data_IF_071964814330
#
_entry.id   IF_071964814330
#
_cell.length_a   1.000
_cell.length_b   1.000
_cell.length_c   1.000
_cell.angle_alpha   90.00
_cell.angle_beta   90.00
_cell.angle_gamma   90.00
#
_symmetry.space_group_name_H-M   'P 1'
#
loop_
_entity.id
_entity.type
_entity.pdbx_description
1 polymer ?
#
# COMPACT_ATOMS: atom_id res chain seq x y z
N UNK A 1 -2.86 -7.90 -47.02
CA UNK A 1 -1.70 -8.20 -46.05
C UNK A 1 -1.90 -6.73 -44.64
N UNK A 2 -2.93 -5.87 -45.24
CA UNK A 2 -2.80 -4.30 -44.59
C UNK A 2 -3.74 -4.75 -43.86
N UNK A 3 -4.67 -5.31 -43.95
CA UNK A 3 -5.93 -5.67 -42.69
C UNK A 3 -5.24 -6.63 -41.48
N UNK A 4 -4.19 -6.89 -41.76
CA UNK A 4 -3.82 -7.96 -40.62
C UNK A 4 -2.55 -7.00 -39.61
N UNK A 5 -2.03 -5.71 -39.77
CA UNK A 5 -1.41 -5.26 -39.23
C UNK A 5 -2.66 -4.19 -38.83
N UNK A 6 -3.67 -4.11 -38.94
CA UNK A 6 -4.72 -3.14 -38.64
C UNK A 6 -5.39 -3.72 -37.32
N UNK A 7 -4.93 -5.22 -37.51
CA UNK A 7 -5.90 -6.12 -36.55
C UNK A 7 -4.87 -6.46 -35.39
N UNK A 8 -3.76 -6.06 -35.32
CA UNK A 8 -2.75 -6.26 -34.49
C UNK A 8 -2.99 -5.03 -33.57
N UNK A 9 -2.71 -3.86 -34.29
CA UNK A 9 -3.10 -2.45 -33.59
C UNK A 9 -4.33 -2.49 -32.82
N UNK A 10 -5.04 -2.78 -33.05
CA UNK A 10 -6.44 -2.55 -32.39
C UNK A 10 -6.66 -3.51 -31.30
N UNK A 11 -5.95 -4.81 -30.94
CA UNK A 11 -5.44 -5.47 -29.72
C UNK A 11 -4.44 -4.78 -28.93
N UNK A 12 -3.55 -4.12 -29.27
CA UNK A 12 -2.40 -3.35 -28.78
C UNK A 12 -3.40 -2.27 -27.44
N UNK A 13 -4.67 -2.12 -28.29
CA UNK A 13 -5.24 -0.68 -27.23
C UNK A 13 -6.10 -1.47 -26.22
N UNK A 14 -6.43 -2.34 -26.54
CA UNK A 14 -7.70 -3.57 -25.01
C UNK A 14 -6.63 -3.61 -24.00
N UNK A 15 -5.11 -3.74 -23.67
CA UNK A 15 -4.69 -4.41 -23.20
C UNK A 15 -3.94 -3.19 -21.91
N UNK A 16 -4.40 -2.00 -22.33
CA UNK A 16 -3.96 -0.57 -21.38
C UNK A 16 -5.01 -0.21 -19.84
N UNK A 17 -5.74 -0.52 -19.95
CA UNK A 17 -6.30 0.37 -18.98
C UNK A 17 -6.58 -0.01 -17.25
N UNK A 18 -6.23 -0.94 -16.56
CA UNK A 18 -6.24 -1.72 -15.54
C UNK A 18 -5.17 -0.56 -14.69
N UNK A 19 -6.08 0.20 -14.16
CA UNK A 19 -5.31 0.97 -13.05
C UNK A 19 -4.88 0.11 -12.06
N UNK A 20 -3.38 0.51 -11.26
CA UNK A 20 -3.07 -0.33 -10.34
C UNK A 20 -2.84 0.93 -8.82
N UNK A 21 -3.28 0.10 -7.84
CA UNK A 21 -3.08 0.65 -6.98
C UNK A 21 -1.28 1.27 -6.00
N UNK A 22 -0.99 1.91 -5.80
CA UNK A 22 0.41 2.70 -6.05
C UNK A 22 0.46 3.22 -4.54
N UNK A 23 1.53 2.45 -4.16
CA UNK A 23 2.12 3.20 -2.49
C UNK A 23 3.16 3.98 -2.89
N UNK A 24 3.05 5.09 -2.08
CA UNK A 24 4.56 5.81 -2.01
C UNK A 24 5.16 6.17 -0.74
N UNK A 25 6.36 5.66 0.26
CA UNK A 25 7.36 4.88 -1.06
C UNK A 25 6.88 3.26 -1.18
N UNK A 26 7.35 3.00 -2.35
CA UNK A 26 7.16 1.55 -2.77
C UNK A 26 8.04 0.97 -1.52
N UNK A 27 8.96 0.95 -1.18
CA UNK A 27 9.63 0.28 -0.27
C UNK A 27 10.11 1.33 1.08
N UNK A 28 10.13 0.58 2.12
CA UNK A 28 10.69 1.28 2.81
C UNK A 28 11.99 1.68 3.31
N UNK A 29 12.43 2.87 4.07
CA UNK A 29 13.64 2.76 4.81
C UNK A 29 14.40 2.10 6.13
N UNK A 30 15.37 1.29 6.20
CA UNK A 30 15.23 0.92 7.55
C UNK A 30 15.58 1.36 8.27
N UNK A 31 15.28 0.47 10.04
CA UNK A 31 15.04 1.23 11.12
C UNK A 31 16.36 0.96 11.65
N UNK A 32 16.37 1.23 13.33
CA UNK A 32 17.55 1.09 14.25
C UNK A 32 16.16 0.63 15.57
N UNK A 33 17.05 -0.38 16.35
CA UNK A 33 16.33 -0.66 17.52
C UNK A 33 16.75 0.37 18.33
N UNK A 34 15.20 0.75 18.98
CA UNK A 34 14.87 2.53 20.07
C UNK A 34 15.19 3.48 19.52
N UNK A 35 15.43 3.44 18.30
CA UNK A 35 15.31 4.93 17.27
C UNK A 35 13.87 5.37 16.75
N UNK A 36 13.31 5.98 16.76
CA UNK A 36 11.77 6.63 16.42
C UNK A 36 11.78 6.14 14.88
N UNK A 37 10.98 5.15 14.14
CA UNK A 37 10.45 5.22 13.07
C UNK A 37 9.43 5.97 12.77
N UNK A 38 9.31 6.40 11.31
CA UNK A 38 8.53 8.03 11.08
C UNK A 38 8.37 7.28 9.97
N UNK A 39 7.13 7.12 8.97
CA UNK A 39 7.38 7.00 7.28
C UNK A 39 5.61 7.25 7.15
N UNK A 40 5.34 8.08 6.17
CA UNK A 40 4.34 8.91 6.02
C UNK A 40 4.26 7.85 4.74
N UNK A 41 2.83 7.40 4.38
CA UNK A 41 2.99 6.70 3.53
C UNK A 41 1.31 7.04 2.72
N UNK A 42 1.31 7.73 1.45
CA UNK A 42 0.30 7.84 0.74
C UNK A 42 0.06 6.69 -0.45
N UNK A 43 -1.25 5.97 -0.72
CA UNK A 43 -1.50 5.13 -1.36
C UNK A 43 -2.28 6.12 -2.49
N UNK A 44 -2.06 5.56 -3.76
CA UNK A 44 -2.68 6.34 -5.48
C UNK A 44 -3.59 5.09 -6.03
N UNK A 45 -4.26 5.60 -7.05
CA UNK A 45 -4.56 4.98 -7.76
C UNK A 45 -5.67 4.01 -8.01
N UNK A 46 -5.76 3.08 -8.49
CA UNK A 46 -6.93 2.14 -8.30
C UNK A 46 -8.54 2.95 -8.97
N UNK A 47 -9.80 2.13 -8.44
CA UNK A 47 -10.63 2.80 -8.75
C UNK A 47 -11.45 3.31 -7.85
N UNK A 48 -10.62 4.14 -6.75
CA UNK A 48 -11.28 5.07 -6.13
C UNK A 48 -10.75 5.00 -4.60
N UNK A 49 -11.45 5.24 -3.38
CA UNK A 49 -10.78 5.36 -2.16
C UNK A 49 -10.85 4.33 -1.30
N UNK A 50 -9.52 4.14 -0.45
CA UNK A 50 -9.37 2.64 -0.08
C UNK A 50 -10.68 3.27 1.61
N UNK A 51 -11.63 2.17 1.57
CA UNK A 51 -12.69 1.86 2.23
C UNK A 51 -12.62 1.16 3.43
N UNK A 52 -12.41 0.37 3.40
CA UNK A 52 -11.65 -0.89 3.93
C UNK A 52 -10.18 -1.26 4.01
N UNK A 53 -9.59 -1.63 4.99
CA UNK A 53 -8.16 -1.84 5.28
C UNK A 53 -7.71 -2.66 6.29
N UNK A 54 -6.65 -3.98 6.32
CA UNK A 54 -6.69 -4.69 7.16
C UNK A 54 -4.97 -4.82 7.40
N UNK A 55 -4.32 -4.74 8.31
CA UNK A 55 -3.14 -5.06 8.41
C UNK A 55 -2.32 -5.97 10.00
N UNK A 56 -1.45 -6.60 9.30
CA UNK A 56 -0.70 -7.19 10.22
C UNK A 56 0.64 -6.62 9.98
N UNK A 57 1.60 -6.94 11.43
CA UNK A 57 2.62 -6.79 11.65
C UNK A 57 3.33 -7.88 12.24
N UNK A 58 4.82 -7.96 11.90
CA UNK A 58 5.24 -9.21 12.19
C UNK A 58 6.82 -8.76 12.63
N UNK A 59 6.79 -8.95 13.46
CA UNK A 59 6.75 -9.75 14.48
C UNK A 59 5.66 -9.07 15.07
N UNK A 60 4.73 -9.53 16.34
CA UNK A 60 3.46 -8.54 16.98
C UNK A 60 4.37 -7.74 17.76
N UNK A 61 5.41 -8.24 18.37
CA UNK A 61 5.89 -7.29 19.40
C UNK A 61 6.87 -6.02 19.10
N UNK A 62 6.86 -5.92 17.66
CA UNK A 62 7.71 -5.03 17.35
C UNK A 62 7.62 -4.10 17.25
N UNK A 63 7.13 -3.13 18.47
CA UNK A 63 7.11 -1.43 18.50
C UNK A 63 6.59 -0.76 17.46
N UNK A 64 5.74 -1.36 16.36
CA UNK A 64 5.38 -0.60 15.29
C UNK A 64 4.34 -0.79 14.80
N UNK A 65 3.75 0.92 14.60
CA UNK A 65 1.96 0.35 14.79
C UNK A 65 1.56 1.69 13.42
N UNK A 66 0.18 1.70 12.71
CA UNK A 66 -0.37 2.36 11.46
C UNK A 66 -1.09 3.29 12.19
N UNK A 67 -0.62 4.44 12.16
CA UNK A 67 -1.62 5.19 12.30
C UNK A 67 -1.98 6.16 11.13
N UNK A 68 -3.40 5.95 11.02
CA UNK A 68 -4.19 6.11 9.86
C UNK A 68 -4.46 7.99 9.92
N UNK A 69 -4.44 8.83 8.92
CA UNK A 69 -5.15 10.12 8.73
C UNK A 69 -6.05 9.96 8.63
N UNK A 70 -7.34 10.05 9.71
CA UNK A 70 -8.66 10.14 9.79
C UNK A 70 -9.17 11.35 9.17
N UNK A 71 -9.43 11.92 8.16
CA UNK A 71 -10.01 13.15 7.31
C UNK A 71 -11.12 13.00 7.40
N UNK A 72 -12.31 13.10 8.27
CA UNK A 72 -13.45 12.71 8.10
C UNK A 72 -14.36 13.22 7.07
N UNK A 73 -14.28 12.60 5.71
CA UNK A 73 -14.59 12.92 4.64
C UNK A 73 -16.37 12.27 4.67
N UNK A 74 -17.41 13.49 5.67
CA UNK A 74 -18.74 13.54 5.47
C UNK A 74 -18.93 11.86 6.50
N UNK A 75 -18.69 10.77 6.31
CA UNK A 75 -19.10 9.69 7.28
C UNK A 75 -18.27 8.61 7.10
N UNK A 76 -17.27 8.81 5.97
CA UNK A 76 -16.61 7.57 5.92
C UNK A 76 -14.82 7.93 6.27
N UNK A 77 -14.04 6.76 6.58
CA UNK A 77 -12.83 6.61 7.41
C UNK A 77 -11.94 6.61 5.62
N UNK A 78 -11.58 7.81 5.03
CA UNK A 78 -10.60 6.91 4.10
C UNK A 78 -8.89 6.67 4.45
N UNK A 79 -8.63 5.45 4.37
CA UNK A 79 -7.20 5.04 4.64
C UNK A 79 -6.04 4.96 3.37
N UNK A 80 -5.69 6.43 2.55
CA UNK A 80 -5.37 6.36 2.17
C UNK A 80 -3.98 7.16 2.43
N UNK A 81 -4.00 7.54 3.35
CA UNK A 81 -3.14 8.38 4.19
C UNK A 81 -2.86 7.82 5.20
N UNK A 82 -1.61 7.05 5.84
CA UNK A 82 -0.69 6.52 6.86
C UNK A 82 0.15 6.95 7.12
N UNK A 83 0.32 6.69 8.35
CA UNK A 83 2.30 6.82 9.09
C UNK A 83 2.74 5.25 9.80
N UNK A 84 3.77 4.88 9.30
CA UNK A 84 4.35 3.96 10.15
C UNK A 84 4.89 4.50 11.22
N UNK A 85 4.93 4.16 12.24
CA UNK A 85 5.58 5.07 13.57
C UNK A 85 5.62 3.48 14.83
N UNK A 86 6.44 4.22 15.59
CA UNK A 86 6.92 3.61 16.68
C UNK A 86 8.69 3.45 16.71
N UNK A 87 8.79 2.60 17.66
CA UNK A 87 9.95 2.43 18.31
C UNK A 87 9.98 0.86 17.60
N UNK A 88 11.28 0.49 16.91
CA UNK A 88 11.46 -1.10 16.58
C UNK A 88 12.44 -1.72 17.89
N UNK A 89 11.38 -3.10 18.28
CA UNK A 89 12.17 -3.41 19.39
C UNK A 89 13.41 -4.66 19.72
N UNK A 90 13.61 -5.19 17.94
CA UNK A 90 14.23 -6.13 17.65
C UNK A 90 15.24 -5.76 16.69
N UNK A 91 16.12 -6.06 16.49
CA UNK A 91 17.34 -6.33 15.13
C UNK A 91 17.09 -7.27 14.41
N UNK A 92 15.75 -7.23 13.70
CA UNK A 92 15.31 -8.19 12.62
C UNK A 92 14.63 -7.83 11.59
N UNK A 93 14.73 -8.26 10.49
CA UNK A 93 13.33 -8.52 9.24
C UNK A 93 12.47 -8.11 9.99
N UNK A 94 11.58 -6.95 9.37
CA UNK A 94 9.46 -7.32 10.29
C UNK A 94 9.04 -6.80 8.75
N UNK A 95 8.00 -7.21 9.12
CA UNK A 95 7.23 -7.57 8.01
C UNK A 95 5.65 -6.96 8.19
N UNK A 96 5.22 -5.85 7.32
CA UNK A 96 3.70 -5.38 7.41
C UNK A 96 3.37 -5.88 5.77
N UNK A 97 2.14 -6.77 6.22
CA UNK A 97 1.07 -7.52 5.61
C UNK A 97 -0.29 -6.37 5.87
N UNK A 98 -0.33 -5.76 4.22
CA UNK A 98 -1.75 -4.99 4.28
C UNK A 98 -2.51 -5.20 3.19
N UNK A 99 -3.99 -5.35 3.47
CA UNK A 99 -5.01 -4.95 2.20
C UNK A 99 -6.10 -4.67 2.44
N UNK A 100 -6.77 -4.88 1.71
CA UNK A 100 -8.08 -3.89 1.85
C UNK A 100 -8.89 -3.88 0.29
N UNK A 101 -9.80 -3.21 0.09
CA UNK A 101 -10.86 -2.49 -0.53
C UNK A 101 -11.30 -1.60 -1.21
N UNK A 102 -11.46 -1.21 -2.16
CA UNK A 102 -11.64 0.54 -2.53
C UNK A 102 -12.81 0.49 -3.47
N UNK A 103 -13.53 1.84 -3.57
CA UNK A 103 -14.83 2.09 -4.28
C UNK A 103 -14.73 1.86 -5.03
N UNK A 104 -15.97 1.80 -5.68
CA UNK A 104 -16.19 2.09 -7.21
C UNK A 104 -15.99 0.54 -8.23
N UNK A 105 -15.34 -0.41 -8.15
CA UNK A 105 -14.60 -1.31 -8.21
C UNK A 105 -15.41 -2.62 -8.19
N UNK A 106 -16.22 -3.39 -8.16
CA UNK A 106 -16.78 -4.77 -7.86
C UNK A 106 -15.67 -5.63 -7.66
N UNK A 107 -15.63 -5.58 -6.81
CA UNK A 107 -14.47 -6.66 -5.80
C UNK A 107 -12.91 -6.27 -6.04
N UNK A 108 -12.73 -4.97 -6.27
CA UNK A 108 -11.21 -4.15 -6.39
C UNK A 108 -10.43 -4.23 -5.04
N UNK A 109 -9.51 -5.18 -4.78
CA UNK A 109 -8.98 -4.76 -4.01
C UNK A 109 -7.23 -4.89 -3.75
N UNK A 110 -6.63 -4.59 -3.09
CA UNK A 110 -5.44 -4.86 -2.88
C UNK A 110 -4.38 -5.10 -2.19
N UNK A 111 -3.38 -5.99 -2.27
CA UNK A 111 -2.45 -6.14 -1.43
C UNK A 111 -1.05 -5.33 -1.57
N UNK A 112 -0.43 -5.26 0.01
CA UNK A 112 0.86 -4.81 -0.26
C UNK A 112 1.53 -5.35 1.02
N UNK A 113 2.51 -5.71 0.95
CA UNK A 113 4.01 -6.57 1.95
C UNK A 113 5.27 -5.58 1.69
N UNK A 114 5.38 -5.04 2.76
CA UNK A 114 6.14 -4.11 3.10
C UNK A 114 7.48 -5.27 4.45
N UNK A 115 8.66 -4.86 4.05
CA UNK A 115 9.81 -5.05 4.45
C UNK A 115 10.61 -4.58 5.23
N UNK A 116 10.98 -4.08 6.44
CA UNK A 116 11.92 -3.45 6.81
C UNK A 116 13.30 -3.87 8.07
N UNK A 117 14.53 -3.43 7.40
CA UNK A 117 15.30 -3.97 7.75
C UNK A 117 16.06 -3.00 8.94
N UNK A 118 15.69 -3.90 10.18
CA UNK A 118 16.27 -3.34 11.36
C UNK A 118 17.46 -3.49 11.99
N UNK A 119 18.23 -2.71 11.95
CA UNK A 119 19.74 -3.29 12.64
C UNK A 119 19.76 -2.83 14.48
N UNK A 120 20.85 -3.20 14.95
CA UNK A 120 20.89 -2.74 16.43
C UNK A 120 21.85 -1.00 16.24
#
# INVERSE_FOLDING_TARGET
MNKLIFFFIYVFFISGCVKKVSFQPNELPDGRVGEMYYVPVNVSGGSGPIVDFHYEVHPYNSGLKLKFDTEKFYTKYLYNKFVIEGKPQFPREFCIKMKGGLVGGAGQGFEKIYKIKVAN
#
